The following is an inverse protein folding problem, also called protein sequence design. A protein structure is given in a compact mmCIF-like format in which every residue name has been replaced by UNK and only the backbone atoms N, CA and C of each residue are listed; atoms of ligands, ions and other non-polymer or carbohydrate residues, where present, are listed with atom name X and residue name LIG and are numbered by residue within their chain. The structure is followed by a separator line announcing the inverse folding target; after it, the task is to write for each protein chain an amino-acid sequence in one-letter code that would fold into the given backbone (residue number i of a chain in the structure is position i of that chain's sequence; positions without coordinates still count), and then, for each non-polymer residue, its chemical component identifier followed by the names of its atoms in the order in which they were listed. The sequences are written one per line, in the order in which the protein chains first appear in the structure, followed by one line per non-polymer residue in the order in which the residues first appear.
data_IF_665620347330
#
_entry.id   IF_665620347330
#
_cell.length_a   1.000
_cell.length_b   1.000
_cell.length_c   1.000
_cell.angle_alpha   90.00
_cell.angle_beta   90.00
_cell.angle_gamma   90.00
#
_symmetry.space_group_name_H-M   'P 1'
#
loop_
_entity.id
_entity.type
_entity.pdbx_description
1 polymer ?
#
# COMPACT_ATOMS: atom_id res chain seq x y z
N UNK A 1 -15.81 -7.32 24.57
CA UNK A 1 -14.53 -7.52 23.48
C UNK A 1 -14.42 -6.39 22.81
N UNK A 2 -12.82 -5.57 23.46
CA UNK A 2 -12.77 -4.50 22.36
C UNK A 2 -11.58 -5.32 21.33
N UNK A 3 -11.72 -4.90 20.10
CA UNK A 3 -11.23 -5.16 19.14
C UNK A 3 -9.72 -4.98 19.33
N UNK A 4 -9.53 -3.22 19.73
CA UNK A 4 -8.56 -2.51 19.76
C UNK A 4 -7.47 -3.32 20.88
N UNK A 5 -7.80 -3.58 22.13
CA UNK A 5 -7.42 -4.34 22.96
C UNK A 5 -6.82 -5.97 22.58
N UNK A 6 -7.50 -6.66 21.54
CA UNK A 6 -7.30 -8.00 21.14
C UNK A 6 -6.12 -7.63 19.86
N UNK A 7 -5.51 -6.92 19.25
CA UNK A 7 -5.05 -6.97 18.21
C UNK A 7 -3.91 -7.72 18.06
N UNK A 8 -3.14 -7.76 19.54
CA UNK A 8 -1.76 -8.76 19.27
C UNK A 8 -2.06 -10.09 19.69
N UNK A 9 -1.30 -11.53 19.31
CA UNK A 9 -1.49 -12.70 20.23
C UNK A 9 -0.52 -12.60 21.19
N UNK A 10 -1.28 -13.38 22.67
CA UNK A 10 -0.42 -13.18 23.96
C UNK A 10 0.30 -14.08 23.58
N UNK A 11 0.76 -15.01 22.26
CA UNK A 11 1.35 -16.52 22.55
C UNK A 11 2.68 -15.54 21.96
N UNK A 12 2.25 -15.22 20.70
CA UNK A 12 4.04 -14.37 20.15
C UNK A 12 3.99 -13.24 19.86
N UNK A 13 3.13 -12.71 20.60
CA UNK A 13 2.88 -10.47 20.25
C UNK A 13 3.37 -10.30 18.55
N UNK A 14 2.38 -10.83 17.87
CA UNK A 14 2.00 -10.96 16.67
C UNK A 14 1.01 -10.27 15.50
N UNK A 15 0.60 -9.44 15.56
CA UNK A 15 -0.72 -8.37 15.04
C UNK A 15 -1.53 -9.91 14.47
N UNK A 16 -2.69 -10.40 15.20
CA UNK A 16 -4.06 -10.94 14.61
C UNK A 16 -4.34 -10.37 13.43
N UNK A 17 -4.44 -9.17 13.99
CA UNK A 17 -5.31 -8.36 12.24
C UNK A 17 -4.95 -7.81 11.46
N UNK A 18 -4.58 -8.10 10.25
CA UNK A 18 -3.50 -7.16 9.33
C UNK A 18 -4.83 -7.33 7.60
N UNK A 19 -3.63 -7.15 6.54
CA UNK A 19 -4.17 -6.81 5.47
C UNK A 19 -4.32 -8.70 5.08
N UNK A 20 -5.40 -8.87 4.65
CA UNK A 20 -5.52 -10.23 3.70
C UNK A 20 -6.17 -10.11 2.71
N UNK A 21 -5.93 -11.07 1.87
CA UNK A 21 -6.49 -11.33 0.24
C UNK A 21 -6.76 -10.10 -0.91
N UNK A 22 -8.00 -9.39 -0.30
CA UNK A 22 -7.97 -8.15 -1.72
C UNK A 22 -7.49 -6.67 -0.97
N UNK A 23 -7.07 -7.01 0.47
CA UNK A 23 -6.64 -5.85 0.33
C UNK A 23 -4.91 -5.95 0.45
N UNK A 24 -4.28 -6.97 0.28
CA UNK A 24 -2.80 -7.05 -0.54
C UNK A 24 -2.71 -7.11 -1.83
N UNK A 25 -3.77 -7.50 -2.29
CA UNK A 25 -4.27 -7.60 -3.61
C UNK A 25 -4.03 -6.12 -4.28
N UNK A 26 -4.62 -5.03 -3.58
CA UNK A 26 -4.72 -3.78 -4.08
C UNK A 26 -3.83 -2.72 -3.25
N UNK A 27 -3.15 -3.35 -2.28
CA UNK A 27 -1.84 -3.05 -1.75
C UNK A 27 -0.43 -2.69 -2.65
N UNK A 28 -0.35 -3.85 -2.94
CA UNK A 28 0.64 -4.61 -3.90
C UNK A 28 0.84 -3.74 -5.45
N UNK A 29 -0.87 -4.15 -5.85
CA UNK A 29 -0.93 -3.13 -7.55
C UNK A 29 -1.08 -2.07 -7.48
N UNK A 30 -1.44 -1.18 -6.31
CA UNK A 30 -1.16 0.56 -6.28
C UNK A 30 0.17 0.90 -6.11
N UNK A 31 1.03 -0.02 -5.43
CA UNK A 31 2.50 0.01 -5.04
C UNK A 31 3.64 -0.36 -5.88
N UNK A 32 2.72 -0.82 -6.78
CA UNK A 32 3.97 -1.72 -8.44
C UNK A 32 4.56 -0.33 -8.96
N UNK A 33 5.74 -0.34 -9.52
CA UNK A 33 6.26 0.27 -9.99
C UNK A 33 5.43 0.69 -11.26
N UNK A 34 5.61 2.00 -12.14
CA UNK A 34 5.27 2.43 -12.76
C UNK A 34 3.39 2.86 -12.78
N UNK A 35 2.58 2.83 -11.66
CA UNK A 35 1.70 2.76 -11.14
C UNK A 35 1.48 4.79 -10.89
N UNK A 36 1.55 5.35 -11.95
CA UNK A 36 0.64 6.81 -11.34
C UNK A 36 -0.67 6.82 -11.53
N UNK A 37 -0.95 8.11 -11.04
CA UNK A 37 -2.71 8.66 -10.67
C UNK A 37 -2.46 10.07 -11.30
N UNK A 38 -2.97 11.24 -11.65
CA UNK A 38 -3.65 11.90 -12.20
C UNK A 38 -3.91 13.09 -10.44
N UNK A 39 -3.86 14.19 -10.61
CA UNK A 39 -4.20 14.99 -9.51
C UNK A 39 -5.71 14.38 -8.92
N UNK A 40 -7.14 14.20 -9.86
CA UNK A 40 -8.06 14.50 -9.47
C UNK A 40 -8.33 12.84 -9.23
N UNK A 41 -7.77 11.85 -9.52
CA UNK A 41 -7.93 10.18 -9.06
C UNK A 41 -7.02 10.14 -7.89
N UNK A 42 -5.52 10.63 -7.55
CA UNK A 42 -5.35 10.80 -6.21
C UNK A 42 -5.86 11.23 -5.24
N UNK A 43 -6.55 12.73 -5.54
CA UNK A 43 -7.64 13.04 -4.24
C UNK A 43 -8.98 12.53 -4.42
N UNK A 44 -9.45 11.65 -5.20
CA UNK A 44 -10.49 10.59 -5.14
C UNK A 44 -10.03 9.59 -4.31
N UNK A 45 -8.96 8.88 -4.42
CA UNK A 45 -8.48 8.00 -3.59
C UNK A 45 -8.28 8.40 -2.32
N UNK A 46 -7.73 9.39 -2.06
CA UNK A 46 -7.29 10.25 -1.07
C UNK A 46 -8.79 10.38 -0.10
N UNK A 47 -10.17 10.63 -0.56
CA UNK A 47 -11.13 10.82 0.09
C UNK A 47 -11.52 9.27 0.64
N UNK A 48 -11.33 8.19 0.29
CA UNK A 48 -11.64 7.01 0.31
C UNK A 48 -10.66 6.67 1.76
N UNK A 49 -10.15 7.30 1.77
CA UNK A 49 -8.80 6.78 3.39
C UNK A 49 -9.84 6.92 4.70
N UNK A 50 -10.20 8.09 4.46
CA UNK A 50 -10.90 8.93 5.48
C UNK A 50 -12.32 8.70 6.01
N UNK A 51 -12.84 9.27 6.68
CA UNK A 51 -14.20 10.19 7.12
C UNK A 51 -14.14 11.62 7.03
N UNK A 52 -15.43 12.29 6.95
CA UNK A 52 -15.06 13.57 6.76
C UNK A 52 -14.60 14.44 7.77
N UNK A 53 -14.00 13.70 9.10
CA UNK A 53 -13.77 14.73 9.80
C UNK A 53 -11.89 14.49 10.11
N UNK A 54 -11.45 13.92 9.34
CA UNK A 54 -9.76 13.70 9.03
C UNK A 54 -9.67 14.30 7.88
N UNK A 55 -8.64 15.36 8.44
CA UNK A 55 -7.78 16.62 7.36
C UNK A 55 -7.13 15.72 6.86
N UNK A 56 -6.58 15.53 5.20
CA UNK A 56 -5.67 15.07 4.75
C UNK A 56 -4.76 15.99 3.92
N UNK A 57 -3.61 16.40 3.85
CA UNK A 57 -2.58 17.15 3.33
C UNK A 57 -1.79 16.12 1.80
N UNK A 58 -2.77 16.83 1.08
CA UNK A 58 -1.69 16.01 -0.33
C UNK A 58 -0.24 16.41 -1.00
N UNK A 59 0.66 15.19 -0.72
CA UNK A 59 1.54 16.02 -1.16
C UNK A 59 2.28 16.14 -2.11
N UNK A 60 3.03 17.07 -2.60
CA UNK A 60 3.97 17.35 -3.99
C UNK A 60 3.34 16.31 -4.62
N UNK A 61 3.48 16.56 -6.46
CA UNK A 61 3.48 15.20 -7.19
C UNK A 61 4.78 15.26 -7.47
N UNK A 62 5.21 13.63 -7.76
CA UNK A 62 6.57 13.15 -8.04
C UNK A 62 7.27 13.62 -9.30
N UNK A 63 6.09 12.89 -10.44
CA UNK A 63 6.56 14.24 -11.52
C UNK A 63 5.81 15.37 -11.79
N UNK A 64 7.00 16.61 -12.70
CA UNK A 64 5.98 17.78 -12.55
C UNK A 64 5.87 18.19 -13.81
N UNK A 65 6.47 17.72 -14.81
CA UNK A 65 6.23 17.57 -16.09
C UNK A 65 6.21 16.25 -17.16
N UNK A 66 5.95 16.26 -18.05
CA UNK A 66 5.00 17.46 -18.72
C UNK A 66 3.30 17.21 -17.99
N UNK A 67 3.09 16.52 -17.15
CA UNK A 67 1.65 16.54 -16.93
C UNK A 67 2.10 16.13 -15.14
N UNK A 68 1.46 16.40 -14.55
CA UNK A 68 1.85 16.26 -12.54
C UNK A 68 1.10 15.33 -12.28
N UNK A 69 1.83 14.24 -11.99
CA UNK A 69 1.35 12.85 -11.86
C UNK A 69 2.37 12.28 -10.09
N UNK A 70 1.28 11.55 -9.83
CA UNK A 70 1.60 11.29 -8.07
C UNK A 70 1.71 9.87 -8.06
N UNK A 71 2.79 9.16 -7.68
CA UNK A 71 2.89 7.81 -7.39
C UNK A 71 1.59 6.91 -6.42
N UNK A 72 1.42 5.37 -6.48
CA UNK A 72 1.03 4.61 -5.65
C UNK A 72 1.44 4.70 -4.57
N UNK A 73 2.48 4.65 -4.40
CA UNK A 73 3.54 4.45 -3.30
C UNK A 73 2.99 5.84 -1.99
N UNK A 74 3.04 6.87 -2.55
CA UNK A 74 2.49 8.60 -1.98
C UNK A 74 1.21 7.86 -1.49
N UNK A 75 0.04 7.23 -1.66
CA UNK A 75 -1.38 7.11 -1.53
C UNK A 75 -1.10 6.09 0.38
N UNK A 76 0.05 5.67 0.03
CA UNK A 76 0.32 4.76 1.48
C UNK A 76 0.81 5.92 2.71
N UNK A 77 2.26 6.52 2.11
CA UNK A 77 2.51 7.46 2.56
C UNK A 77 0.97 8.45 3.23
N UNK A 78 0.25 8.66 2.62
CA UNK A 78 -0.96 9.48 3.53
C UNK A 78 -1.64 8.49 4.39
N UNK A 79 -1.68 6.99 4.20
CA UNK A 79 -2.25 6.47 4.78
C UNK A 79 -1.64 6.25 5.99
N UNK A 80 -0.39 6.41 5.83
CA UNK A 80 0.28 5.88 7.40
C UNK A 80 0.32 7.08 8.22
N UNK A 81 0.72 8.18 7.56
CA UNK A 81 0.68 10.20 7.75
C UNK A 81 -0.56 10.56 7.49
N UNK A 82 -1.49 11.08 7.13
CA UNK A 82 -2.78 11.49 6.80
C UNK A 82 -2.38 13.10 6.35
N UNK A 83 -1.50 13.71 7.79
CA UNK A 83 -1.94 15.40 7.89
C UNK A 83 -0.12 15.39 8.73
N UNK A 84 0.18 16.44 8.86
CA UNK A 84 1.03 16.91 9.50
C UNK A 84 1.16 17.00 10.70
N UNK A 85 -0.08 17.39 11.42
CA UNK A 85 -0.20 16.97 12.65
C UNK A 85 -0.18 15.84 13.51
N UNK A 86 -0.20 14.40 12.86
CA UNK A 86 -0.12 13.50 12.55
C UNK A 86 1.61 12.97 13.31
N UNK A 87 1.73 12.29 14.38
CA UNK A 87 2.87 12.27 14.56
C UNK A 87 3.46 10.51 14.44
N UNK A 88 2.67 9.85 14.02
CA UNK A 88 3.15 8.44 13.36
C UNK A 88 4.18 8.51 11.93
N UNK A 89 5.41 8.52 12.45
CA UNK A 89 6.62 8.29 12.32
C UNK A 89 7.34 6.80 11.87
N UNK A 90 6.80 6.16 10.86
CA UNK A 90 7.12 4.76 10.97
C UNK A 90 8.58 4.74 10.17
N UNK A 91 9.38 3.99 10.69
CA UNK A 91 10.57 3.71 9.68
C UNK A 91 10.49 1.60 10.10
N UNK A 92 10.84 1.39 8.92
CA UNK A 92 10.88 0.13 8.66
C UNK A 92 11.41 -0.29 7.60
N UNK A 93 12.43 -1.15 7.68
CA UNK A 93 13.17 -1.82 6.54
C UNK A 93 12.41 -4.06 6.63
N UNK A 94 12.28 -4.09 5.43
CA UNK A 94 11.71 -5.14 5.26
C UNK A 94 11.69 -6.10 3.87
N UNK A 95 12.30 -7.05 3.71
CA UNK A 95 12.29 -8.01 2.06
C UNK A 95 10.96 -8.18 2.21
N UNK A 96 10.18 -7.80 0.62
CA UNK A 96 9.36 -8.32 0.64
C UNK A 96 9.67 -9.58 -0.38
N UNK A 97 8.61 -10.56 -0.40
CA UNK A 97 8.51 -12.11 -0.98
C UNK A 97 8.28 -11.96 -2.55
N UNK A 98 7.36 -10.76 -2.86
CA UNK A 98 7.72 -11.07 -4.36
C UNK A 98 8.63 -9.73 -4.81
N UNK A 99 9.62 -9.88 -5.87
CA UNK A 99 10.53 -9.45 -6.62
C UNK A 99 10.11 -9.68 -8.00
N UNK A 100 10.23 -8.03 -8.46
CA UNK A 100 9.44 -8.30 -10.03
C UNK A 100 11.15 -8.47 -10.84
N UNK A 101 11.09 -9.63 -11.66
CA UNK A 101 12.03 -10.35 -12.47
C UNK A 101 12.22 -9.18 -13.88
N UNK A 102 13.21 -8.24 -13.67
CA UNK A 102 13.48 -7.55 -14.86
C UNK A 102 13.64 -8.20 -16.16
N UNK A 103 14.37 -9.32 -15.77
CA UNK A 103 14.29 -10.57 -17.26
C UNK A 103 13.00 -11.14 -18.05
N UNK A 104 11.55 -10.96 -17.19
CA UNK A 104 10.30 -11.18 -18.35
C UNK A 104 10.11 -10.03 -19.18
N UNK A 105 10.93 -8.86 -19.02
CA UNK A 105 10.69 -7.77 -20.22
C UNK A 105 12.05 -7.60 -21.06
N UNK A 106 11.74 -8.57 -22.26
CA UNK A 106 12.96 -8.97 -23.24
C UNK A 106 13.59 -7.46 -23.56
N UNK A 107 13.29 -6.50 -23.44
CA UNK A 107 13.42 -4.95 -23.51
C UNK A 107 13.78 -4.24 -22.66
N UNK A 108 14.16 -4.56 -21.68
CA UNK A 108 14.95 -3.84 -20.21
C UNK A 108 16.34 -3.51 -20.42
N UNK A 109 16.40 -2.17 -20.86
CA UNK A 109 17.31 -1.44 -20.73
C UNK A 109 18.55 -1.83 -19.39
N UNK A 110 19.82 -2.08 -19.15
CA UNK A 110 20.41 -2.29 -18.01
C UNK A 110 20.06 -1.12 -16.99
N UNK A 111 19.55 -1.89 -15.83
CA UNK A 111 19.08 -1.54 -14.40
C UNK A 111 19.86 -0.29 -14.41
N UNK A 112 19.22 0.69 -13.98
CA UNK A 112 20.10 2.13 -13.24
C UNK A 112 20.33 1.60 -11.80
N UNK A 113 21.11 1.91 -11.10
CA UNK A 113 21.67 2.02 -10.34
C UNK A 113 20.26 2.18 -9.19
N UNK A 114 19.57 1.39 -8.28
CA UNK A 114 17.97 1.32 -7.68
C UNK A 114 18.46 1.12 -6.50
N UNK A 115 18.03 1.89 -5.38
CA UNK A 115 18.01 2.00 -4.31
C UNK A 115 17.95 0.62 -3.09
N UNK A 116 16.83 -0.58 -4.19
CA UNK A 116 16.26 -1.68 -4.25
C UNK A 116 15.60 -2.11 -5.55
N UNK A 117 16.93 -2.80 -5.99
CA UNK A 117 16.57 -3.69 -7.09
C UNK A 117 15.11 -4.41 -7.35
N UNK A 118 14.89 -4.27 -8.13
CA UNK A 118 13.63 -5.19 -8.36
C UNK A 118 12.66 -5.21 -7.39
N UNK A 119 12.52 -4.14 -6.95
CA UNK A 119 11.64 -3.38 -5.68
C UNK A 119 11.42 -4.90 -4.74
N UNK A 120 12.85 -5.17 -4.14
CA UNK A 120 12.59 -6.78 -3.47
C UNK A 120 12.88 -6.36 -1.88
N UNK A 121 13.22 -4.97 -1.64
CA UNK A 121 13.13 -4.42 -0.24
C UNK A 121 12.40 -2.77 -0.56
N UNK A 122 11.83 -3.55 0.63
CA UNK A 122 10.37 -2.13 1.40
C UNK A 122 11.50 -1.20 2.21
N UNK A 123 12.11 -0.19 1.86
CA UNK A 123 12.07 0.80 2.98
C UNK A 123 10.82 2.12 3.08
N UNK A 124 10.67 2.05 4.27
CA UNK A 124 10.10 3.17 4.59
C UNK A 124 11.07 4.38 5.35
N UNK A 125 10.77 5.26 5.64
CA UNK A 125 11.32 6.28 6.58
C UNK A 125 10.57 7.47 6.64
N UNK A 126 10.44 7.75 8.26
CA UNK A 126 9.01 8.91 8.27
C UNK A 126 8.05 8.45 7.71
N UNK A 127 7.56 7.94 7.33
CA UNK A 127 5.97 7.20 6.59
C UNK A 127 5.96 7.53 5.44
N UNK A 128 7.14 7.83 4.91
CA UNK A 128 7.53 7.82 3.27
C UNK A 128 7.72 6.84 3.08
N UNK A 129 7.23 6.25 1.95
CA UNK A 129 7.71 4.88 1.25
C UNK A 129 8.86 5.05 0.19
N UNK A 130 10.06 4.75 0.56
CA UNK A 130 11.25 5.13 -0.43
C UNK A 130 11.02 4.43 -1.58
N UNK A 131 11.26 2.90 -1.36
CA UNK A 131 11.31 1.81 -2.53
C UNK A 131 10.87 0.65 -1.67
N UNK A 132 9.87 -0.20 -2.37
CA UNK A 132 9.88 -1.54 -2.52
C UNK A 132 8.01 -1.37 -2.98
N UNK A 133 7.50 -2.85 -2.56
CA UNK A 133 5.82 -3.08 -2.96
C UNK A 133 5.53 -3.16 -1.51
N UNK A 134 4.34 -3.06 -1.72
CA UNK A 134 3.27 -3.19 -0.30
C UNK A 134 2.98 -4.83 -0.88
N UNK A 135 3.48 -5.96 0.11
CA UNK A 135 2.66 -7.12 -0.22
C UNK A 135 2.71 -8.11 0.95
N UNK A 136 2.63 -9.04 0.99
CA UNK A 136 2.22 -10.08 2.14
C UNK A 136 3.02 -10.06 3.53
N UNK A 137 4.14 -9.67 3.15
CA UNK A 137 5.16 -9.55 4.23
C UNK A 137 5.24 -7.96 5.23
N UNK A 138 4.98 -7.66 4.18
CA UNK A 138 4.99 -5.86 5.08
C UNK A 138 3.49 -5.65 5.49
N UNK A 139 2.69 -5.45 5.02
CA UNK A 139 1.52 -5.64 5.25
C UNK A 139 0.58 -6.62 5.88
N UNK A 140 0.76 -7.73 5.60
CA UNK A 140 0.05 -8.89 6.20
C UNK A 140 0.46 -9.22 7.90
N UNK A 141 -0.15 -10.37 7.96
CA UNK A 141 -0.49 -10.86 9.12
C UNK A 141 0.56 -11.73 9.65
N UNK A 142 1.23 -12.24 10.94
CA UNK A 142 2.40 -13.07 11.37
C UNK A 142 3.53 -12.53 11.15
N UNK A 143 4.07 -11.12 11.12
CA UNK A 143 4.78 -10.40 11.24
C UNK A 143 5.09 -9.36 11.95
N UNK A 144 5.69 -10.05 12.57
CA UNK A 144 6.24 -8.18 13.80
C UNK A 144 7.03 -7.19 12.92
N UNK A 145 7.30 -7.31 12.03
CA UNK A 145 8.12 -6.32 11.40
C UNK A 145 7.10 -5.84 9.96
N UNK A 146 6.15 -5.91 10.28
CA UNK A 146 4.86 -5.60 9.23
C UNK A 146 4.88 -3.97 10.08
N UNK A 147 4.43 -3.24 8.98
CA UNK A 147 3.85 -1.72 8.91
C UNK A 147 3.17 -1.75 10.07
N UNK A 148 2.03 -2.05 10.37
CA UNK A 148 0.82 -2.59 11.34
C UNK A 148 1.50 -2.90 12.31
N UNK A 149 2.20 -3.77 12.66
CA UNK A 149 2.87 -4.25 13.80
C UNK A 149 3.93 -3.43 14.41
N UNK A 150 4.65 -2.36 13.48
CA UNK A 150 5.59 -1.72 14.02
C UNK A 150 4.69 -0.45 14.31
N UNK A 151 3.29 0.14 13.93
CA UNK A 151 2.59 1.38 14.48
C UNK A 151 1.67 0.83 15.67
N UNK A 152 1.74 -0.25 15.61
CA UNK A 152 1.21 -1.05 17.14
C UNK A 152 2.15 -0.86 18.58
N UNK A 153 3.38 -1.47 18.05
CA UNK A 153 4.48 -1.46 19.05
C UNK A 153 4.56 0.39 19.45
N UNK A 154 5.11 0.78 18.45
CA UNK A 154 5.35 2.48 18.70
C UNK A 154 4.32 3.51 19.51
N UNK A 155 3.20 3.31 18.27
CA UNK A 155 2.76 4.42 18.46
C UNK A 155 0.76 3.83 19.16
N UNK A 156 1.07 2.64 19.36
CA UNK A 156 -0.37 1.71 20.30
C UNK A 156 -1.28 1.35 19.31
N UNK A 157 -2.35 0.99 20.29
CA UNK A 157 -3.74 0.03 19.38
C UNK A 157 -4.38 1.28 18.47
N UNK A 158 -4.57 2.65 19.09
CA UNK A 158 -5.63 3.28 19.11
C UNK A 158 -4.89 3.16 17.03
N UNK A 159 -3.87 4.28 17.01
CA UNK A 159 -3.46 4.48 15.72
C UNK A 159 -3.38 3.26 14.74
N UNK A 160 -2.55 2.12 15.31
CA UNK A 160 -2.52 0.89 14.55
C UNK A 160 -4.21 0.44 13.78
N UNK A 161 -5.15 0.42 14.69
CA UNK A 161 -6.46 0.46 14.22
C UNK A 161 -6.98 1.37 12.98
N UNK A 162 -6.63 2.85 13.42
CA UNK A 162 -6.84 4.19 12.80
C UNK A 162 -6.53 3.59 11.17
N UNK A 163 -5.08 2.89 11.06
CA UNK A 163 -4.61 2.83 9.91
C UNK A 163 -4.84 1.21 9.32
N UNK A 164 -5.44 0.85 9.60
CA UNK A 164 -6.17 -0.61 9.61
C UNK A 164 -7.30 -0.66 8.25
N UNK A 165 -8.12 0.29 9.30
CA UNK A 165 -9.32 0.59 8.82
C UNK A 165 -9.29 1.76 7.88
N UNK A 166 -8.44 2.72 7.26
CA UNK A 166 -8.10 3.42 6.31
C UNK A 166 -7.36 2.54 5.17
N UNK A 167 -6.86 1.22 5.49
CA UNK A 167 -6.42 0.18 4.17
C UNK A 167 -7.56 -0.16 3.66
N UNK A 168 -8.21 -0.44 4.82
CA UNK A 168 -9.70 -1.51 4.41
C UNK A 168 -10.41 -0.65 3.42
N UNK A 169 -10.84 0.21 4.18
CA UNK A 169 -11.55 1.38 3.07
C UNK A 169 -11.30 1.45 1.79
N UNK A 170 -9.90 2.21 1.99
CA UNK A 170 -9.42 2.36 0.65
C UNK A 170 -9.43 1.36 -0.36
N UNK A 171 -8.83 -0.54 -0.25
CA UNK A 171 -8.48 -1.25 -0.94
C UNK A 171 -9.72 -1.49 -1.73
N UNK A 172 -11.33 -1.80 -0.33
CA UNK A 172 -12.34 -2.46 -1.26
C UNK A 172 -12.76 -1.14 -2.65
N UNK A 173 -12.58 0.16 -1.64
CA UNK A 173 -13.65 1.27 -3.02
C UNK A 173 -12.45 1.32 -4.13
N UNK A 174 -11.06 1.10 -4.35
CA UNK A 174 -10.16 0.99 -5.35
C UNK A 174 -10.34 -0.04 -6.16
N UNK A 175 -10.52 -1.37 -5.40
CA UNK A 175 -10.65 -2.42 -6.53
C UNK A 175 -11.80 -2.78 -6.98
N UNK A 176 -13.15 -1.94 -6.72
CA UNK A 176 -14.59 -1.59 -6.66
C UNK A 176 -14.25 -0.98 -7.97
N UNK A 177 -13.40 -0.16 -8.40
CA UNK A 177 -13.22 1.04 -9.36
C UNK A 177 -12.26 0.69 -10.62
N UNK A 178 -11.68 -0.16 -9.93
CA UNK A 178 -10.13 -0.45 -11.42
C UNK A 178 -11.03 -2.06 -12.10
N UNK A 179 -11.91 -2.68 -11.42
CA UNK A 179 -12.63 -4.09 -11.47
C UNK A 179 -14.03 -3.60 -11.35
N UNK A 180 -14.40 -3.08 -12.41
CA UNK A 180 -15.77 -2.81 -12.62
C UNK A 180 -16.67 -3.89 -12.93
N UNK A 181 -17.46 -4.61 -11.74
CA UNK A 181 -18.14 -5.88 -11.81
C UNK A 181 -18.90 -6.21 -13.04
N UNK A 182 -18.17 -6.47 -14.26
CA UNK A 182 -18.62 -7.58 -14.77
C UNK A 182 -19.01 -8.98 -14.41
N UNK A 183 -20.09 -9.37 -14.16
CA UNK A 183 -21.04 -10.43 -13.20
C UNK A 183 -20.05 -11.69 -13.58
N UNK A 184 -18.94 -11.89 -14.11
CA UNK A 184 -18.07 -12.90 -14.38
C UNK A 184 -17.04 -13.14 -13.68
N UNK A 185 -16.97 -12.53 -12.73
CA UNK A 185 -15.53 -12.68 -11.90
C UNK A 185 -15.71 -13.29 -10.86
N UNK A 186 -16.52 -14.55 -10.77
CA UNK A 186 -16.48 -15.53 -9.32
C UNK A 186 -15.18 -15.20 -8.85
N UNK A 187 -14.60 -15.14 -8.00
CA UNK A 187 -13.36 -15.96 -6.82
C UNK A 187 -12.65 -16.86 -7.38
N UNK A 188 -12.24 -17.03 -8.36
CA UNK A 188 -10.90 -17.51 -8.94
C UNK A 188 -9.46 -17.21 -8.72
N UNK A 189 -8.82 -18.14 -7.45
CA UNK A 189 -7.33 -17.66 -7.23
C UNK A 189 -7.21 -17.38 -8.22
N UNK A 190 -6.76 -16.38 -9.53
CA UNK A 190 -6.18 -15.81 -10.07
C UNK A 190 -4.53 -14.84 -9.63
N UNK A 191 -3.86 -16.83 -9.92
CA UNK A 191 -2.72 -16.05 -9.69
C UNK A 191 -2.21 -14.67 -9.99
N UNK A 192 -1.52 -14.09 -8.96
CA UNK A 192 -1.40 -12.55 -9.24
C UNK A 192 -0.86 -12.19 -10.79
N UNK A 193 0.56 -13.50 -10.99
CA UNK A 193 1.32 -13.41 -12.13
C UNK A 193 0.54 -13.09 -13.46
N UNK A 194 -0.77 -12.81 -13.37
CA UNK A 194 -1.81 -13.08 -14.92
C UNK A 194 -2.10 -11.74 -14.70
N UNK A 195 -2.31 -11.38 -13.59
CA UNK A 195 -2.58 -9.63 -13.75
C UNK A 195 -2.16 -9.05 -14.84
N UNK A 196 -1.80 -9.17 -16.19
CA UNK A 196 -1.80 -7.67 -16.82
C UNK A 196 -2.79 -7.09 -16.93
N UNK A 197 -2.25 -5.67 -16.52
CA UNK A 197 -3.58 -4.41 -17.02
C UNK A 197 -3.17 -4.53 -18.58
N UNK A 198 -4.76 -4.59 -18.80
CA UNK A 198 -5.27 -4.31 -20.28
C UNK A 198 -4.77 -2.69 -20.48
N UNK A 199 -4.19 -2.42 -21.66
CA UNK A 199 -4.40 -1.12 -21.86
C UNK A 199 -6.28 -0.86 -22.19
N UNK A 200 -6.09 0.35 -21.92
CA UNK A 200 -7.29 1.23 -22.29
C UNK A 200 -7.55 1.11 -23.67
N UNK A 201 -8.46 0.24 -24.14
CA UNK A 201 -8.96 0.65 -25.61
C UNK A 201 -9.25 2.30 -25.84
N UNK A 202 -8.57 3.50 -26.30
CA UNK A 202 -9.43 4.52 -26.39
C UNK A 202 -11.24 4.79 -27.34
#
# INVERSE_FOLDING_TARGET
MSVKHNLVTPRNGEPVIAAIQDFITASYLMTKRDTFFDRRQFAQICCYLADADLQIDIPPPTIWKPVRLWTGKQIFNVLMRPNKKSQVLVNVESKCNRVDDPRADCYAMKPLPDLSPNDGWLVVVNSEIMCGVMDKATVGSGKKKSIFGVILRDYGPHEAAAAMNRIAKLCARWLGRVFPWSGEFLIVDIPISQLRVLPRCQ
#
